data_IF_921675082482
#
_entry.id   IF_921675082482
#
_cell.length_a   1.000
_cell.length_b   1.000
_cell.length_c   1.000
_cell.angle_alpha   90.00
_cell.angle_beta   90.00
_cell.angle_gamma   90.00
#
_symmetry.space_group_name_H-M   'P 1'
#
loop_
_entity.id
_entity.type
_entity.pdbx_description
1 polymer ?
#
# COMPACT_ATOMS: atom_id res chain seq x y z
N UNK A 1 -37.64 -16.31 4.95
CA UNK A 1 -36.11 -16.87 5.40
C UNK A 1 -35.92 -17.56 3.87
N UNK A 2 -36.48 -18.64 3.01
CA UNK A 2 -35.79 -18.31 2.02
C UNK A 2 -34.85 -17.63 1.44
N UNK A 3 -35.27 -16.03 0.88
CA UNK A 3 -34.48 -15.57 -0.04
C UNK A 3 -33.26 -14.96 0.77
N UNK A 4 -32.96 -15.34 2.17
CA UNK A 4 -31.94 -14.55 2.14
C UNK A 4 -30.63 -15.32 2.53
N UNK A 5 -31.28 -17.02 2.74
CA UNK A 5 -30.04 -18.30 2.63
C UNK A 5 -29.76 -18.07 0.96
N UNK A 6 -30.76 -18.37 0.20
CA UNK A 6 -30.44 -18.42 -1.25
C UNK A 6 -29.52 -17.08 -1.70
N UNK A 7 -29.55 -15.82 -1.43
CA UNK A 7 -28.66 -14.68 -1.34
C UNK A 7 -27.45 -14.87 -1.06
N UNK A 8 -27.38 -15.75 0.08
CA UNK A 8 -25.85 -15.82 0.89
C UNK A 8 -25.26 -16.91 0.10
N UNK A 9 -26.20 -17.59 -0.24
CA UNK A 9 -25.54 -19.09 -1.01
C UNK A 9 -25.16 -18.47 -2.47
N UNK A 10 -25.72 -17.70 -3.36
CA UNK A 10 -25.39 -17.63 -4.05
C UNK A 10 -24.15 -16.29 -4.65
N UNK A 11 -23.63 -15.66 -3.14
CA UNK A 11 -22.91 -14.61 -2.96
C UNK A 11 -21.60 -15.71 -2.57
N UNK A 12 -21.61 -16.84 -1.76
CA UNK A 12 -20.54 -17.77 -1.49
C UNK A 12 -20.42 -18.53 -2.68
N UNK A 13 -21.09 -18.96 -3.50
CA UNK A 13 -20.68 -19.42 -5.15
C UNK A 13 -20.00 -18.69 -5.70
N UNK A 14 -20.44 -17.62 -6.29
CA UNK A 14 -20.23 -16.52 -7.01
C UNK A 14 -18.86 -15.72 -6.49
N UNK A 15 -18.42 -15.59 -5.49
CA UNK A 15 -17.16 -15.48 -4.59
C UNK A 15 -16.35 -16.34 -4.71
N UNK A 16 -16.42 -17.34 -5.06
CA UNK A 16 -15.75 -18.82 -4.81
C UNK A 16 -15.32 -19.21 -5.83
N UNK A 17 -15.91 -18.54 -7.02
CA UNK A 17 -15.84 -19.12 -8.16
C UNK A 17 -14.52 -17.59 -8.95
N UNK A 18 -14.96 -16.90 -8.50
CA UNK A 18 -14.09 -15.63 -8.43
C UNK A 18 -12.24 -15.84 -7.85
N UNK A 19 -12.91 -16.11 -6.84
CA UNK A 19 -11.73 -16.47 -5.61
C UNK A 19 -10.50 -17.27 -6.63
N UNK A 20 -11.36 -18.74 -7.32
CA UNK A 20 -10.67 -19.54 -8.25
C UNK A 20 -10.08 -19.44 -9.43
N UNK A 21 -11.19 -18.17 -9.86
CA UNK A 21 -10.25 -17.47 -11.25
C UNK A 21 -9.00 -17.10 -10.90
N UNK A 22 -9.00 -15.99 -9.27
CA UNK A 22 -7.85 -15.14 -9.18
C UNK A 22 -6.70 -16.32 -9.25
N UNK A 23 -7.27 -17.75 -8.21
CA UNK A 23 -5.93 -18.61 -7.87
C UNK A 23 -4.85 -19.15 -8.79
N UNK A 24 -6.27 -19.54 -9.99
CA UNK A 24 -5.75 -19.77 -11.29
C UNK A 24 -4.41 -18.92 -11.77
N UNK A 25 -5.31 -17.90 -11.80
CA UNK A 25 -4.44 -16.61 -12.80
C UNK A 25 -3.46 -16.60 -12.02
N UNK A 26 -3.20 -16.48 -10.59
CA UNK A 26 -1.68 -16.07 -10.12
C UNK A 26 -0.86 -17.19 -9.89
N UNK A 27 -1.36 -18.48 -9.99
CA UNK A 27 -0.91 -19.77 -10.35
C UNK A 27 -0.56 -19.63 -11.82
N UNK A 28 -1.07 -19.18 -13.02
CA UNK A 28 -0.50 -19.03 -14.05
C UNK A 28 0.62 -18.11 -14.52
N UNK A 29 0.81 -17.31 -13.71
CA UNK A 29 1.66 -16.24 -13.60
C UNK A 29 2.90 -16.91 -12.75
N UNK A 30 2.96 -17.45 -12.24
CA UNK A 30 3.73 -18.02 -10.91
C UNK A 30 4.38 -17.05 -10.00
N UNK A 31 2.87 -15.86 -9.81
CA UNK A 31 3.19 -15.25 -8.81
C UNK A 31 2.68 -15.85 -7.45
N UNK A 32 3.93 -15.25 -6.21
CA UNK A 32 4.38 -15.66 -4.86
C UNK A 32 2.65 -15.55 -3.99
N UNK A 33 2.08 -16.22 -3.90
CA UNK A 33 0.19 -15.87 -3.50
C UNK A 33 0.62 -15.18 -2.33
N UNK A 34 1.90 -15.30 -1.35
CA UNK A 34 1.72 -14.52 -0.22
C UNK A 34 1.94 -13.13 -0.08
N UNK A 35 2.95 -12.80 -1.38
CA UNK A 35 3.15 -11.90 -1.50
C UNK A 35 1.96 -10.57 -1.94
N UNK A 36 0.80 -11.30 -3.16
CA UNK A 36 -0.70 -10.72 -3.24
C UNK A 36 -1.52 -10.45 -1.94
N UNK A 37 -1.71 -11.43 -0.93
CA UNK A 37 -2.12 -11.57 0.15
C UNK A 37 -1.74 -10.43 0.82
N UNK A 38 -0.49 -10.36 1.30
CA UNK A 38 0.02 -9.21 2.00
C UNK A 38 -0.03 -8.05 1.74
N UNK A 39 0.10 -7.70 0.77
CA UNK A 39 -0.47 -6.83 -0.54
C UNK A 39 -1.46 -6.53 -0.36
N UNK A 40 -2.91 -7.03 -0.46
CA UNK A 40 -4.25 -6.94 -0.05
C UNK A 40 -4.83 -6.25 1.07
N UNK A 41 -4.02 -7.22 2.18
CA UNK A 41 -4.34 -6.61 3.55
C UNK A 41 -3.75 -5.43 4.05
N UNK A 42 -2.70 -4.85 3.40
CA UNK A 42 -2.27 -3.68 3.52
C UNK A 42 -2.89 -2.78 2.86
N UNK A 43 -2.58 -2.87 1.69
CA UNK A 43 -4.02 -1.90 0.92
C UNK A 43 -5.36 -1.47 1.59
N UNK A 44 -6.21 -2.62 2.20
CA UNK A 44 -7.19 -2.35 2.56
C UNK A 44 -7.29 -2.08 4.00
N UNK A 45 -5.97 -1.93 4.75
CA UNK A 45 -6.12 -0.73 6.29
C UNK A 45 -5.36 0.53 5.59
N UNK A 46 -4.51 0.99 4.37
CA UNK A 46 -4.04 2.11 3.89
C UNK A 46 -5.30 2.49 3.36
N UNK A 47 -6.36 1.83 2.64
CA UNK A 47 -7.60 2.15 2.18
C UNK A 47 -8.61 2.81 3.48
N UNK A 48 -8.95 2.11 4.70
CA UNK A 48 -9.55 2.17 5.41
C UNK A 48 -9.24 3.53 6.29
N UNK A 49 -7.59 3.38 6.50
CA UNK A 49 -7.04 4.99 7.19
C UNK A 49 -7.13 6.00 6.46
N UNK A 50 -7.20 5.98 5.12
CA UNK A 50 -7.58 7.04 4.37
C UNK A 50 -8.51 7.81 4.05
N UNK A 51 -9.42 6.80 4.17
CA UNK A 51 -11.12 6.88 4.46
C UNK A 51 -11.42 8.16 5.76
N UNK A 52 -10.83 7.55 6.88
CA UNK A 52 -10.41 8.26 8.25
C UNK A 52 -9.71 9.55 8.18
N UNK A 53 -8.81 9.46 7.65
CA UNK A 53 -8.02 10.74 7.29
C UNK A 53 -9.00 12.10 6.62
N UNK A 54 -9.73 11.25 5.58
CA UNK A 54 -10.94 12.55 4.92
C UNK A 54 -11.92 12.40 5.33
N UNK A 55 -12.54 11.89 6.29
CA UNK A 55 -13.73 12.31 7.56
C UNK A 55 -12.93 13.43 8.20
N UNK A 56 -11.71 12.74 8.59
CA UNK A 56 -11.30 13.75 10.04
C UNK A 56 -10.88 14.98 9.65
N UNK A 57 -10.51 14.68 8.35
CA UNK A 57 -9.94 16.39 7.70
C UNK A 57 -11.21 17.32 6.76
N UNK A 58 -12.64 16.44 6.63
CA UNK A 58 -13.84 17.20 6.36
C UNK A 58 -13.67 17.65 4.80
N UNK A 59 -12.48 16.58 3.87
CA UNK A 59 -12.01 16.48 2.62
C UNK A 59 -13.24 15.78 1.78
N UNK A 60 -12.85 16.30 0.42
CA UNK A 60 -13.95 15.94 -0.25
C UNK A 60 -14.04 14.21 -0.94
N UNK A 61 -14.38 13.31 -0.55
CA UNK A 61 -14.57 12.25 -0.48
C UNK A 61 -14.70 11.29 -2.23
N UNK A 62 -15.81 12.54 -3.00
CA UNK A 62 -15.93 11.67 -4.18
C UNK A 62 -14.13 11.80 -5.47
N UNK A 63 -13.33 13.22 -4.69
CA UNK A 63 -12.50 13.50 -5.42
C UNK A 63 -11.00 12.45 -5.21
N UNK A 64 -11.23 12.14 -3.69
CA UNK A 64 -10.70 10.93 -3.40
C UNK A 64 -10.51 9.77 -4.06
N UNK A 65 -11.83 9.10 -3.88
CA UNK A 65 -12.20 7.76 -4.41
C UNK A 65 -11.67 7.73 -6.31
N UNK A 66 -12.02 8.58 -7.05
CA UNK A 66 -11.59 8.78 -8.07
C UNK A 66 -10.20 9.17 -8.11
N UNK A 67 -9.88 9.88 -7.51
CA UNK A 67 -8.39 10.09 -8.07
C UNK A 67 -7.02 9.19 -7.09
N UNK A 68 -7.36 9.08 -5.83
CA UNK A 68 -6.25 7.95 -5.35
C UNK A 68 -6.60 6.74 -5.32
N UNK A 69 -7.88 6.06 -5.06
CA UNK A 69 -8.20 4.93 -5.20
C UNK A 69 -7.99 4.47 -6.33
N UNK A 70 -8.84 5.33 -7.02
CA UNK A 70 -7.76 4.83 -9.00
C UNK A 70 -6.60 4.77 -9.46
N UNK A 71 -5.98 5.66 -9.01
CA UNK A 71 -4.61 6.00 -9.32
C UNK A 71 -4.02 4.57 -8.48
N UNK A 72 -3.62 4.26 -7.43
CA UNK A 72 -3.60 3.02 -6.68
C UNK A 72 -4.00 1.52 -7.40
N UNK A 73 -5.38 1.52 -7.76
CA UNK A 73 -5.75 0.17 -8.13
C UNK A 73 -4.57 0.22 -9.52
N UNK A 74 -5.13 1.75 -10.55
CA UNK A 74 -4.18 1.67 -11.92
C UNK A 74 -2.63 1.19 -11.69
N UNK A 75 -1.87 1.74 -10.31
CA UNK A 75 -0.38 0.85 -10.10
C UNK A 75 -0.58 -0.67 -9.83
N UNK A 76 -1.68 -1.39 -9.31
CA UNK A 76 -1.40 -2.77 -10.07
C UNK A 76 -1.30 -3.00 -11.14
N UNK A 77 -1.91 -3.05 -12.11
CA UNK A 77 -1.66 -3.31 -13.28
C UNK A 77 0.05 -3.51 -13.71
N UNK A 78 0.55 -2.76 -12.97
CA UNK A 78 2.52 -2.57 -13.47
C UNK A 78 3.35 -3.98 -13.01
N UNK A 79 2.71 -4.38 -11.43
CA UNK A 79 3.09 -5.90 -11.52
C UNK A 79 2.27 -7.02 -12.57
N UNK A 80 1.09 -7.14 -12.69
CA UNK A 80 0.67 -7.84 -14.13
C UNK A 80 1.51 -7.55 -15.51
N UNK A 81 1.67 -6.47 -15.81
CA UNK A 81 2.19 -6.35 -16.87
C UNK A 81 3.38 -7.12 -17.17
N UNK A 82 4.28 -6.83 -15.87
CA UNK A 82 5.47 -7.57 -15.88
C UNK A 82 5.52 -8.94 -15.96
N UNK A 83 3.94 -9.24 -15.24
CA UNK A 83 4.62 -10.93 -14.93
C UNK A 83 3.98 -11.46 -16.42
N UNK A 84 3.57 -11.21 -17.34
CA UNK A 84 2.66 -11.41 -18.38
C UNK A 84 4.27 -11.08 -19.30
N UNK A 85 4.79 -10.10 -19.41
CA UNK A 85 6.31 -10.50 -19.96
C UNK A 85 7.04 -11.18 -19.60
N UNK A 86 7.30 -11.25 -18.22
CA UNK A 86 8.31 -12.52 -17.48
C UNK A 86 7.82 -14.23 -18.01
N UNK A 87 6.88 -14.23 -18.85
CA UNK A 87 6.47 -15.80 -19.58
C UNK A 87 7.53 -15.88 -20.49
N UNK A 88 7.69 -14.57 -21.31
CA UNK A 88 8.36 -14.39 -22.39
C UNK A 88 10.32 -14.41 -21.81
N UNK A 89 10.62 -14.17 -21.14
CA UNK A 89 11.85 -14.02 -20.23
C UNK A 89 11.45 -14.09 -18.77
N UNK A 90 12.55 -15.11 -18.36
CA UNK A 90 12.67 -15.96 -16.88
C UNK A 90 12.99 -14.77 -15.90
N UNK A 91 13.99 -13.95 -16.35
CA UNK A 91 14.75 -12.55 -15.52
C UNK A 91 13.85 -11.97 -15.05
N UNK A 92 12.63 -11.73 -15.92
CA UNK A 92 11.84 -11.01 -15.33
C UNK A 92 10.99 -11.01 -14.47
N UNK A 93 11.06 -12.43 -13.71
CA UNK A 93 10.29 -13.21 -12.78
C UNK A 93 10.83 -12.35 -11.19
N UNK A 94 12.12 -12.07 -11.20
CA UNK A 94 12.43 -11.15 -10.22
C UNK A 94 11.90 -10.00 -9.98
N UNK A 95 11.90 -8.88 -11.32
CA UNK A 95 11.12 -7.65 -11.49
C UNK A 95 9.48 -7.51 -10.91
N UNK A 96 8.74 -8.81 -11.23
CA UNK A 96 7.70 -9.06 -10.28
C UNK A 96 7.29 -9.17 -9.70
N UNK A 97 8.34 -9.60 -8.70
CA UNK A 97 8.31 -9.93 -7.45
C UNK A 97 8.62 -8.64 -6.46
N UNK A 98 9.62 -8.24 -7.25
CA UNK A 98 10.33 -6.94 -6.30
C UNK A 98 9.06 -5.28 -7.16
N UNK A 99 8.43 -5.93 -8.25
CA UNK A 99 7.14 -4.67 -7.75
C UNK A 99 5.68 -4.56 -6.97
N UNK A 100 5.98 -6.31 -7.04
CA UNK A 100 4.22 -6.35 -5.43
C UNK A 100 5.04 -5.68 -4.14
N UNK A 101 6.35 -6.61 -4.06
CA UNK A 101 7.20 -5.92 -2.98
C UNK A 101 7.48 -4.02 -3.05
N UNK A 102 7.65 -3.47 -3.86
CA UNK A 102 7.19 -2.08 -3.66
C UNK A 102 6.39 -1.62 -3.20
N UNK A 103 4.96 -2.24 -4.40
CA UNK A 103 4.24 -1.31 -4.14
C UNK A 103 3.57 -1.64 -2.72
N UNK A 104 3.81 -2.71 -1.70
CA UNK A 104 3.64 -3.08 -0.58
C UNK A 104 4.04 -2.65 0.66
N UNK A 105 5.66 -1.80 0.40
CA UNK A 105 6.14 -0.95 1.01
C UNK A 105 5.51 0.60 0.81
N UNK A 106 5.03 1.05 -0.33
CA UNK A 106 4.53 2.04 -0.71
C UNK A 106 3.24 2.31 -0.03
N UNK A 107 2.66 1.15 -0.20
CA UNK A 107 1.12 1.27 0.63
C UNK A 107 1.26 1.18 2.20
N UNK A 108 2.60 0.22 3.01
CA UNK A 108 2.48 0.69 3.91
C UNK A 108 3.24 1.93 4.35
N UNK A 109 3.95 2.85 3.93
CA UNK A 109 4.08 4.05 4.02
C UNK A 109 2.61 4.83 3.92
N UNK A 110 1.98 5.11 2.63
CA UNK A 110 0.95 5.52 2.56
C UNK A 110 -0.75 5.24 3.84
N UNK A 111 -0.65 4.47 4.43
CA UNK A 111 -0.92 4.32 5.64
C UNK A 111 -0.62 4.93 6.70
N UNK A 112 0.90 4.58 6.70
CA UNK A 112 1.68 5.80 8.25
C UNK A 112 1.16 6.83 7.84
N UNK A 113 1.40 7.77 6.66
CA UNK A 113 0.96 8.87 6.42
C UNK A 113 -0.47 9.21 7.03
N UNK A 114 -1.22 8.57 6.05
CA UNK A 114 -2.69 8.57 6.76
C UNK A 114 -2.72 8.95 8.22
N UNK A 115 -2.19 7.95 9.24
CA UNK A 115 -2.53 7.90 11.07
C UNK A 115 -1.35 9.04 10.99
N UNK A 116 -0.43 9.65 10.83
CA UNK A 116 0.00 10.65 11.15
C UNK A 116 -0.24 11.97 10.75
N UNK A 117 -1.35 12.19 9.36
CA UNK A 117 -2.31 13.42 8.71
C UNK A 117 -3.23 13.16 10.28
N UNK A 118 -3.73 11.77 10.64
CA UNK A 118 -5.13 12.08 11.48
C UNK A 118 -4.45 12.80 12.76
N UNK A 119 -3.44 12.61 12.95
CA UNK A 119 -3.18 12.37 14.61
C UNK A 119 -2.90 14.10 14.70
N UNK A 120 -2.13 14.68 13.91
CA UNK A 120 -1.55 16.16 13.50
C UNK A 120 -2.99 17.15 13.02
N UNK A 121 -3.65 16.81 12.48
CA UNK A 121 -5.20 17.58 12.23
C UNK A 121 -4.66 18.49 10.57
N UNK A 122 -3.40 17.73 10.46
CA UNK A 122 -2.97 18.62 9.18
C UNK A 122 -2.97 17.65 7.84
N UNK A 123 -3.04 18.41 6.55
CA UNK A 123 -3.09 17.48 5.75
C UNK A 123 -1.21 17.19 4.97
N UNK A 124 -0.85 16.18 5.58
CA UNK A 124 0.54 15.82 5.54
C UNK A 124 0.81 14.83 3.90
N UNK A 125 0.94 15.52 2.91
CA UNK A 125 1.68 15.16 1.66
C UNK A 125 2.38 14.13 1.98
N UNK A 126 2.38 12.95 0.72
CA UNK A 126 3.62 11.96 1.08
C UNK A 126 4.71 12.76 0.75
N UNK A 127 5.29 13.53 0.33
CA UNK A 127 6.51 14.60 0.29
C UNK A 127 7.42 15.06 1.52
N UNK A 128 6.03 15.40 2.46
CA UNK A 128 6.46 15.92 3.35
C UNK A 128 6.59 15.32 4.47
N UNK A 129 5.72 13.92 4.67
CA UNK A 129 6.68 12.97 5.30
C UNK A 129 7.71 12.02 5.24
N UNK A 130 7.94 12.06 3.77
CA UNK A 130 9.25 11.72 3.40
C UNK A 130 10.66 12.79 4.50
N UNK A 131 10.46 14.14 4.10
CA UNK A 131 11.20 15.09 4.63
C UNK A 131 11.04 15.00 6.38
N UNK A 132 9.67 14.68 7.51
CA UNK A 132 9.62 14.73 8.46
C UNK A 132 10.26 13.58 8.84
N UNK A 133 10.23 12.07 8.27
CA UNK A 133 11.14 10.47 8.45
C UNK A 133 12.38 10.88 8.47
N UNK A 134 12.90 11.39 7.66
CA UNK A 134 14.79 11.48 7.21
C UNK A 134 14.73 12.55 8.82
N UNK A 135 14.05 13.64 8.91
CA UNK A 135 14.20 14.62 9.65
C UNK A 135 14.26 13.54 11.31
N UNK A 136 13.45 12.89 11.39
CA UNK A 136 14.01 12.22 12.17
C UNK A 136 14.52 11.11 12.58
N UNK A 137 14.89 10.19 11.56
CA UNK A 137 16.01 9.24 11.21
C UNK A 137 17.37 9.79 11.45
N UNK A 138 18.01 10.92 10.68
CA UNK A 138 18.54 12.19 10.84
C UNK A 138 18.62 12.64 12.97
N UNK A 139 17.83 12.63 13.49
CA UNK A 139 17.50 13.26 15.02
C UNK A 139 18.09 11.61 15.78
N UNK A 140 17.34 10.63 15.38
CA UNK A 140 17.87 9.26 15.81
C UNK A 140 19.11 8.80 15.67
N UNK A 141 19.94 9.06 14.47
CA UNK A 141 21.10 9.18 14.31
C UNK A 141 22.31 9.81 14.52
N UNK A 142 21.90 10.83 14.60
CA UNK A 142 22.78 11.90 15.24
C UNK A 142 22.60 11.22 16.99
N UNK A 143 21.46 11.58 17.23
CA UNK A 143 22.12 10.31 18.99
C UNK A 143 22.57 8.89 18.80
N UNK A 144 22.27 8.40 18.19
CA UNK A 144 23.16 6.91 18.03
C UNK A 144 24.82 7.36 17.82
N UNK A 145 24.74 8.02 16.73
CA UNK A 145 26.02 7.99 16.67
C UNK A 145 27.36 9.13 17.34
N UNK A 146 26.49 9.55 18.36
CA UNK A 146 27.18 10.97 19.19
C UNK A 146 27.86 11.80 18.37
N UNK A 147 27.27 12.23 16.96
CA UNK A 147 27.91 13.59 16.88
C UNK A 147 27.80 14.36 18.10
N UNK A 148 28.96 14.44 18.95
CA UNK A 148 29.45 15.54 20.43
C UNK A 148 29.80 15.98 19.44
N UNK A 149 28.67 17.25 19.73
CA UNK A 149 29.05 18.46 18.86
C UNK A 149 30.01 19.38 19.68
N UNK A 150 31.49 18.78 18.79
CA UNK A 150 32.58 20.04 19.47
C UNK A 150 32.52 21.45 19.61
N UNK A 151 31.42 22.02 20.40
CA UNK A 151 31.58 22.98 20.77
C UNK A 151 33.02 23.48 21.93
N UNK A 152 34.24 23.33 21.23
CA UNK A 152 35.21 23.70 21.51
C UNK A 152 35.49 25.02 21.14
N UNK A 153 34.78 25.84 21.99
CA UNK A 153 36.13 27.46 22.33
C UNK A 153 37.12 27.33 21.43
N UNK A 154 36.92 28.52 20.38
CA UNK A 154 37.61 29.13 19.87
C UNK A 154 36.73 30.71 20.14
N UNK A 155 37.14 31.52 21.61
CA UNK A 155 37.73 32.38 21.57
C UNK A 155 37.81 33.57 20.83
#
# INVERSE_FOLDING_TARGET
MNNLENNANFVLIFGSVILALIYQFLAYLKIEIAQVIVLLIVFTFSGIAAIIKILALNKNLRAFLTTDILSKTLAFFIPFILAVMAKQISVFYYLVDYSFSFLTIGEFFAFLVSIQSIRKKEDIKEVDFYNIFIEKFKKIASKYLKIEDNNDNKK
#
